data_IF_583918256668
#
_entry.id   IF_583918256668
#
_cell.length_a   1.000
_cell.length_b   1.000
_cell.length_c   1.000
_cell.angle_alpha   90.00
_cell.angle_beta   90.00
_cell.angle_gamma   90.00
#
_symmetry.space_group_name_H-M   'P 1'
#
loop_
_entity.id
_entity.type
_entity.pdbx_description
1 polymer ?
#
# COMPACT_ATOMS: atom_id res chain seq x y z
N UNK A 1 2.17 -7.00 -10.13
CA UNK A 1 1.27 -6.38 -8.82
C UNK A 1 0.52 -7.40 -7.55
N UNK A 2 0.49 -7.23 -6.79
CA UNK A 2 -0.22 -8.27 -5.87
C UNK A 2 -2.33 -8.28 -6.57
N UNK A 3 -2.64 -8.74 -6.48
CA UNK A 3 -4.21 -8.48 -6.25
C UNK A 3 -4.15 -6.82 -5.59
N UNK A 4 -5.22 -6.38 -6.56
CA UNK A 4 -5.75 -4.81 -5.48
C UNK A 4 -6.15 -4.72 -4.40
N UNK A 5 -6.39 -5.93 -4.11
CA UNK A 5 -7.18 -5.79 -2.38
C UNK A 5 -5.91 -6.02 -1.27
N UNK A 6 -4.60 -6.73 -2.13
CA UNK A 6 -3.58 -6.45 -1.06
C UNK A 6 -2.97 -5.13 -0.91
N UNK A 7 -3.15 -4.56 -1.67
CA UNK A 7 -2.59 -2.75 -1.33
C UNK A 7 -3.68 -2.31 -0.58
N UNK A 8 -4.51 -2.83 0.11
CA UNK A 8 -5.35 -2.11 1.35
C UNK A 8 -4.53 -2.85 2.57
N UNK A 9 -3.97 -4.07 2.19
CA UNK A 9 -3.36 -4.26 3.59
C UNK A 9 -2.51 -3.16 4.47
N UNK A 10 -1.70 -2.41 4.17
CA UNK A 10 -0.80 -1.60 4.97
C UNK A 10 -2.27 -0.31 5.33
N UNK A 11 -2.86 -0.10 4.65
CA UNK A 11 -3.88 0.85 5.38
C UNK A 11 -4.66 0.50 6.86
N UNK A 12 -5.24 -0.77 6.28
CA UNK A 12 -5.84 -1.64 7.25
C UNK A 12 -5.09 -1.73 8.39
N UNK A 13 -3.92 -2.58 8.36
CA UNK A 13 -2.94 -2.66 9.50
C UNK A 13 -2.88 -1.73 10.42
N UNK A 14 -2.76 -0.58 10.09
CA UNK A 14 -2.05 0.56 10.56
C UNK A 14 -3.47 1.05 11.14
N UNK A 15 -4.91 1.24 11.05
CA UNK A 15 -5.82 0.99 11.68
C UNK A 15 -6.23 0.40 12.38
N UNK A 16 -5.85 -1.11 12.19
CA UNK A 16 -5.88 -1.83 13.32
C UNK A 16 -4.93 -1.76 14.49
N UNK A 17 -3.18 -1.55 14.21
CA UNK A 17 -2.59 -0.39 15.15
C UNK A 17 -3.20 0.32 15.79
N UNK A 18 -3.57 1.07 15.73
CA UNK A 18 -4.08 2.46 16.15
C UNK A 18 -4.92 2.34 16.99
N UNK A 19 -5.07 3.08 18.45
CA UNK A 19 -6.13 3.25 18.90
C UNK A 19 -7.11 3.95 18.67
N UNK A 20 -8.60 2.70 19.26
CA UNK A 20 -9.83 3.47 18.72
C UNK A 20 -10.41 4.49 18.59
N UNK A 21 -10.85 5.40 17.35
CA UNK A 21 -11.09 6.28 16.96
C UNK A 21 -9.96 7.46 16.59
N UNK A 22 -8.86 6.74 16.72
CA UNK A 22 -7.49 7.78 16.65
C UNK A 22 -7.57 7.74 14.82
N UNK A 23 -8.00 7.16 13.94
CA UNK A 23 -8.14 6.92 12.52
C UNK A 23 -9.51 6.52 12.50
N UNK A 24 -9.91 8.22 11.98
CA UNK A 24 -11.87 8.26 11.36
C UNK A 24 -11.84 7.33 10.25
N UNK A 25 -13.31 6.80 9.77
CA UNK A 25 -13.64 6.01 8.54
C UNK A 25 -13.12 6.95 7.41
N UNK A 26 -13.53 7.93 6.96
CA UNK A 26 -13.27 9.06 5.83
C UNK A 26 -11.54 9.03 6.00
N UNK A 27 -10.95 9.08 6.54
CA UNK A 27 -9.37 8.91 6.27
C UNK A 27 -8.77 7.26 5.87
N UNK A 28 -9.61 6.80 6.88
CA UNK A 28 -9.18 5.22 6.27
C UNK A 28 -9.96 4.71 5.05
N UNK A 29 -10.66 5.32 4.89
CA UNK A 29 -11.15 5.40 3.26
C UNK A 29 -10.09 5.98 2.26
N UNK A 30 -9.86 7.09 2.88
CA UNK A 30 -8.81 8.13 1.62
C UNK A 30 -7.35 7.50 1.74
N UNK A 31 -7.18 6.21 2.56
CA UNK A 31 -6.03 5.83 2.69
C UNK A 31 -5.98 4.42 1.94
N UNK A 32 -6.88 3.67 1.61
CA UNK A 32 -7.18 2.30 1.23
C UNK A 32 -7.09 3.04 -0.33
N UNK A 33 -8.10 4.12 -0.74
CA UNK A 33 -8.53 4.27 -2.13
C UNK A 33 -7.02 4.93 -2.41
N UNK A 34 -6.04 5.63 -1.81
CA UNK A 34 -4.59 5.93 -2.17
C UNK A 34 -3.91 4.38 -2.34
N UNK A 35 -3.57 3.49 -1.44
CA UNK A 35 -3.24 2.93 -1.72
C UNK A 35 -3.58 1.81 -3.14
N UNK A 36 -5.01 1.95 -3.41
CA UNK A 36 -5.57 1.03 -4.81
C UNK A 36 -5.09 1.61 -6.01
N UNK A 37 -4.83 3.40 -5.91
CA UNK A 37 -5.47 3.87 -7.01
C UNK A 37 -3.92 4.34 -8.21
N UNK A 38 -2.76 3.77 -7.62
CA UNK A 38 -1.71 3.55 -8.84
C UNK A 38 -2.03 2.38 -9.75
N UNK A 39 -2.88 1.60 -9.52
CA UNK A 39 -3.31 0.44 -10.54
C UNK A 39 -4.48 0.85 -11.31
N UNK A 40 -5.25 2.13 -11.07
CA UNK A 40 -5.73 2.48 -11.80
C UNK A 40 -5.07 3.00 -13.30
N UNK A 41 -3.81 2.62 -13.29
CA UNK A 41 -2.71 3.10 -14.79
C UNK A 41 -3.07 1.94 -15.41
N UNK A 42 -3.86 0.98 -14.73
CA UNK A 42 -4.49 -0.41 -16.06
C UNK A 42 -4.93 0.28 -16.80
N UNK A 43 -5.79 1.17 -17.28
CA UNK A 43 -6.39 2.35 -18.21
C UNK A 43 -5.30 2.85 -18.99
N UNK A 44 -3.94 3.11 -18.66
CA UNK A 44 -3.39 3.07 -19.99
C UNK A 44 -2.99 1.72 -21.23
N UNK A 45 -3.64 0.82 -20.80
CA UNK A 45 -3.78 -0.30 -21.92
C UNK A 45 -4.89 -0.31 -23.07
N UNK A 46 -6.01 0.30 -21.97
CA UNK A 46 -6.89 0.54 -23.29
C UNK A 46 -6.58 2.06 -24.09
N UNK A 47 -6.17 3.01 -23.48
CA UNK A 47 -5.72 3.59 -24.04
C UNK A 47 -4.68 3.94 -25.20
N UNK A 48 -3.92 2.20 -25.31
CA UNK A 48 -3.05 2.14 -25.57
C UNK A 48 -1.28 2.70 -25.34
N UNK A 49 -0.51 2.77 -24.30
CA UNK A 49 -0.20 3.79 -23.70
C UNK A 49 0.67 1.94 -23.64
N UNK A 50 2.54 2.04 -24.43
CA UNK A 50 3.40 0.61 -23.47
C UNK A 50 3.60 0.98 -22.26
N UNK A 51 3.48 -0.46 -21.88
CA UNK A 51 3.55 -0.90 -20.55
C UNK A 51 5.51 0.00 -20.42
N UNK A 52 6.37 0.38 -20.96
CA UNK A 52 7.33 0.92 -20.68
C UNK A 52 7.41 2.22 -20.33
N UNK A 53 6.29 2.92 -20.98
CA UNK A 53 6.19 4.41 -21.26
C UNK A 53 5.97 5.19 -19.55
N UNK A 54 6.47 6.35 -19.44
CA UNK A 54 6.48 6.94 -17.85
C UNK A 54 5.16 6.78 -17.58
N UNK A 55 3.75 7.22 -18.19
CA UNK A 55 2.73 7.03 -17.97
C UNK A 55 1.82 5.78 -18.32
N UNK A 56 2.75 4.44 -19.02
CA UNK A 56 2.62 2.89 -18.90
C UNK A 56 1.94 2.74 -17.70
N UNK A 57 1.78 1.73 -17.12
CA UNK A 57 1.39 0.49 -15.91
C UNK A 57 2.69 0.17 -15.75
N UNK A 58 2.98 0.52 -13.99
CA UNK A 58 3.96 1.48 -12.66
C UNK A 58 4.87 1.71 -13.42
N UNK A 59 4.18 2.93 -14.03
CA UNK A 59 5.07 4.51 -14.12
C UNK A 59 4.87 5.45 -13.18
N UNK A 60 4.52 6.78 -13.66
CA UNK A 60 4.36 8.00 -12.92
C UNK A 60 3.55 7.43 -11.61
N UNK A 61 2.58 7.24 -11.68
CA UNK A 61 1.43 6.92 -10.49
C UNK A 61 2.42 5.78 -9.36
N UNK A 62 3.28 4.83 -10.02
CA UNK A 62 3.90 4.43 -9.39
C UNK A 62 5.00 4.81 -8.73
N UNK A 63 5.33 6.59 -8.46
CA UNK A 63 6.34 7.02 -7.52
C UNK A 63 5.80 7.25 -6.22
N UNK A 64 7.37 7.85 -5.44
CA UNK A 64 7.45 8.74 -4.39
C UNK A 64 6.54 10.15 -4.28
N UNK A 65 7.21 10.78 -6.32
CA UNK A 65 6.38 12.12 -6.06
C UNK A 65 4.73 12.06 -6.16
N UNK A 66 4.13 10.64 -6.77
CA UNK A 66 2.86 10.10 -6.55
C UNK A 66 2.31 10.34 -5.73
N UNK A 67 2.50 9.51 -4.73
CA UNK A 67 2.96 9.40 -3.21
C UNK A 67 2.66 10.82 -2.06
N UNK A 68 3.30 11.78 -2.76
CA UNK A 68 3.46 12.96 -2.09
C UNK A 68 2.51 13.53 -2.56
N UNK A 69 1.74 13.67 -3.73
CA UNK A 69 0.86 14.57 -4.18
C UNK A 69 -0.38 13.87 -3.43
N UNK A 70 -0.29 12.88 -3.39
CA UNK A 70 -1.67 12.32 -2.47
C UNK A 70 -1.43 12.95 -0.96
N UNK A 71 -0.35 12.38 -0.06
CA UNK A 71 0.04 13.28 1.02
C UNK A 71 -0.48 14.61 0.60
N UNK A 72 -0.37 15.55 0.52
CA UNK A 72 -0.39 16.50 0.20
C UNK A 72 -2.11 16.94 -0.16
N UNK A 73 -2.46 16.60 -0.57
CA UNK A 73 -3.87 16.78 -1.40
C UNK A 73 -4.63 16.40 0.36
N UNK A 74 -4.40 15.09 1.01
CA UNK A 74 -5.04 14.77 2.19
C UNK A 74 -4.68 15.77 2.79
N UNK A 75 -3.48 16.22 3.38
CA UNK A 75 -3.31 17.48 3.72
C UNK A 75 -3.99 18.89 3.83
N UNK A 76 -4.44 19.49 2.89
CA UNK A 76 -5.39 19.86 2.05
C UNK A 76 -7.03 19.63 2.65
N UNK A 77 -7.16 18.16 2.62
CA UNK A 77 -8.49 18.45 2.82
C UNK A 77 -8.45 17.30 4.27
N UNK A 78 -8.02 17.84 5.24
CA UNK A 78 -7.71 17.01 6.67
C UNK A 78 -8.82 17.02 7.22
N UNK A 79 -9.59 18.58 7.48
CA UNK A 79 -11.09 18.84 7.94
C UNK A 79 -11.91 17.81 7.26
N UNK A 80 -12.50 17.52 6.48
CA UNK A 80 -13.12 16.51 5.38
C UNK A 80 -12.82 15.15 6.28
N UNK A 81 -11.22 14.87 6.08
CA UNK A 81 -10.91 13.34 6.66
C UNK A 81 -11.10 13.42 8.07
N UNK A 82 -11.55 14.04 8.80
CA UNK A 82 -11.64 14.23 10.31
C UNK A 82 -10.31 14.13 10.95
N UNK A 83 -9.10 14.34 10.50
CA UNK A 83 -7.91 14.43 11.17
C UNK A 83 -7.02 15.84 11.13
N UNK A 84 -6.16 15.81 11.91
CA UNK A 84 -4.73 16.91 11.79
C UNK A 84 -4.05 17.04 10.29
N UNK A 85 -3.67 17.83 9.87
CA UNK A 85 -3.19 17.90 8.45
C UNK A 85 -1.69 16.43 8.70
N UNK A 86 -0.92 16.89 9.62
CA UNK A 86 0.09 15.95 9.50
C UNK A 86 -0.26 14.72 9.61
N UNK A 87 -1.79 14.27 10.34
CA UNK A 87 -2.17 12.76 10.36
C UNK A 87 -2.72 12.29 8.69
N UNK A 88 -3.17 13.07 8.21
CA UNK A 88 -4.27 13.20 7.11
C UNK A 88 -2.95 12.62 5.99
N UNK A 89 -1.81 13.28 5.74
CA UNK A 89 -0.81 13.81 5.03
C UNK A 89 0.17 12.30 5.63
N UNK A 90 0.33 12.15 6.63
CA UNK A 90 1.41 10.73 6.89
C UNK A 90 0.25 9.62 6.53
N UNK A 91 -0.79 9.59 6.90
CA UNK A 91 -2.10 7.96 7.09
C UNK A 91 -1.76 8.14 5.04
N UNK A 92 -2.58 8.98 4.65
CA UNK A 92 -2.38 8.65 3.35
C UNK A 92 -1.21 8.49 2.16
N UNK A 93 -0.10 9.17 2.59
CA UNK A 93 1.08 9.01 2.19
C UNK A 93 1.98 8.08 2.23
N UNK A 94 1.39 7.51 3.64
CA UNK A 94 2.57 5.72 4.10
C UNK A 94 1.06 4.88 3.00
N UNK A 95 0.55 5.37 2.96
CA UNK A 95 -0.77 4.09 2.60
C UNK A 95 -0.36 3.83 0.66
N UNK A 96 -0.25 5.21 0.44
CA UNK A 96 0.03 5.07 -1.47
C UNK A 96 1.58 4.96 -1.47
N UNK A 97 2.36 5.24 -0.89
CA UNK A 97 3.73 4.60 -0.74
C UNK A 97 4.20 3.17 -0.40
N UNK A 98 2.84 2.02 0.12
CA UNK A 98 3.16 0.83 0.45
C UNK A 98 2.43 0.02 -1.16
N UNK A 99 1.76 0.91 -2.35
CA UNK A 99 1.55 0.38 -3.78
C UNK A 99 3.05 -0.12 -3.88
N UNK A 100 3.63 0.88 -4.67
CA UNK A 100 4.68 0.59 -5.69
C UNK A 100 5.55 -0.39 -4.65
N UNK A 101 6.07 0.19 -3.07
CA UNK A 101 6.68 -1.01 -2.39
C UNK A 101 6.72 -2.72 -2.43
N UNK A 102 5.11 -2.71 -2.12
CA UNK A 102 4.30 -3.88 -2.37
C UNK A 102 4.91 -4.32 -3.88
N UNK A 103 4.54 -3.70 -4.84
CA UNK A 103 4.72 -4.27 -6.65
C UNK A 103 6.02 -4.47 -6.94
N UNK A 104 7.16 -3.60 -6.24
CA UNK A 104 8.69 -4.01 -6.20
C UNK A 104 8.93 -5.42 -5.50
N UNK A 105 8.34 -5.89 -4.94
CA UNK A 105 8.36 -7.52 -4.44
C UNK A 105 7.82 -8.45 -4.68
N UNK A 106 7.39 -8.28 -5.83
CA UNK A 106 6.47 -9.15 -6.78
C UNK A 106 7.98 -9.78 -8.25
N UNK A 107 6.61 -11.26 -8.37
CA UNK A 107 7.93 -11.95 -9.06
C UNK A 107 7.71 -11.34 -10.84
N UNK A 108 7.43 -10.62 -11.21
CA UNK A 108 7.12 -10.18 -12.69
C UNK A 108 6.42 -9.10 -13.41
N UNK A 109 6.07 -8.60 -14.45
CA UNK A 109 6.59 -7.03 -14.86
C UNK A 109 7.87 -6.48 -15.24
N UNK A 110 7.60 -5.28 -15.52
CA UNK A 110 8.87 -4.37 -15.78
C UNK A 110 9.15 -3.60 -14.66
N UNK A 111 8.90 -4.00 -13.19
CA UNK A 111 9.40 -3.12 -12.04
C UNK A 111 8.56 -1.67 -11.57
N UNK A 112 8.99 -1.44 -10.50
CA UNK A 112 7.92 0.02 -10.49
C UNK A 112 8.83 1.63 -10.72
N UNK A 113 8.40 2.59 -11.59
CA UNK A 113 9.20 3.98 -11.67
C UNK A 113 9.52 4.76 -10.37
N UNK A 114 9.92 4.09 -9.36
CA UNK A 114 10.39 4.97 -8.00
C UNK A 114 10.28 5.98 -7.91
N UNK A 115 11.42 6.45 -8.71
CA UNK A 115 12.24 7.66 -8.97
C UNK A 115 11.98 8.71 -9.62
N UNK A 116 10.64 8.27 -10.76
CA UNK A 116 10.01 9.22 -11.56
C UNK A 116 9.63 10.73 -10.76
N UNK A 117 10.06 11.83 -11.30
CA UNK A 117 10.49 12.37 -13.08
C UNK A 117 11.83 11.75 -13.46
N UNK A 118 12.97 12.11 -12.14
CA UNK A 118 14.12 11.96 -12.31
C UNK A 118 15.20 11.21 -12.71
N UNK A 119 13.84 9.62 -12.61
CA UNK A 119 14.62 8.29 -13.12
C UNK A 119 13.17 7.63 -14.22
N UNK A 120 13.27 7.31 -14.44
CA UNK A 120 12.52 6.66 -15.55
C UNK A 120 13.34 5.00 -15.39
N UNK A 121 14.16 4.69 -14.57
CA UNK A 121 14.48 3.29 -14.31
C UNK A 121 13.21 2.53 -13.16
N UNK A 122 13.30 1.07 -14.15
CA UNK A 122 12.24 0.65 -13.32
C UNK A 122 12.81 -0.26 -12.32
N UNK A 123 12.24 -0.69 -11.25
CA UNK A 123 12.92 -0.92 -9.74
C UNK A 123 12.40 -2.14 -9.16
N UNK A 124 12.98 -3.18 -8.96
CA UNK A 124 12.45 -4.07 -8.15
C UNK A 124 13.18 -4.39 -6.84
N UNK A 125 12.59 -5.19 -6.16
CA UNK A 125 13.49 -5.68 -4.54
C UNK A 125 14.29 -7.20 -4.45
N UNK A 126 15.44 -7.12 -3.95
CA UNK A 126 16.35 -8.14 -4.51
C UNK A 126 15.23 -9.31 -4.41
N UNK A 127 14.67 -9.70 -3.18
CA UNK A 127 13.81 -10.69 -2.84
C UNK A 127 12.33 -10.21 -3.32
N UNK A 128 11.79 -11.52 -4.32
CA UNK A 128 10.51 -11.30 -4.65
C UNK A 128 9.61 -12.39 -4.66
N UNK A 129 8.83 -12.72 -3.32
CA UNK A 129 8.21 -13.43 -2.67
C UNK A 129 6.40 -13.62 -3.27
N UNK A 130 6.20 -12.28 -3.71
CA UNK A 130 5.17 -11.90 -3.93
C UNK A 130 4.77 -12.46 -5.48
N UNK A 131 3.61 -13.30 -5.65
CA UNK A 131 3.63 -13.71 -7.03
C UNK A 131 2.72 -12.77 -7.71
N UNK A 132 2.92 -12.69 -9.33
CA UNK A 132 1.99 -11.97 -9.95
C UNK A 132 0.63 -12.28 -10.09
N UNK A 133 -0.40 -11.38 -9.71
CA UNK A 133 -1.67 -11.33 -9.98
C UNK A 133 -2.18 -11.31 -11.38
N UNK A 134 -2.10 -12.54 -11.59
CA UNK A 134 -3.25 -12.73 -13.13
C UNK A 134 -4.57 -11.55 -13.40
N UNK A 135 -4.41 -10.98 -14.34
CA UNK A 135 -5.38 -9.98 -15.06
C UNK A 135 -6.77 -10.71 -14.82
N UNK A 136 -8.16 -9.58 -14.65
CA UNK A 136 -9.60 -10.02 -15.08
C UNK A 136 -9.63 -11.29 -14.38
N UNK A 137 -10.42 -11.79 -15.92
CA UNK A 137 -11.45 -13.37 -15.27
C UNK A 137 -10.11 -14.45 -14.90
N UNK A 138 -9.11 -14.36 -15.03
CA UNK A 138 -8.30 -15.36 -14.79
C UNK A 138 -7.98 -15.07 -13.58
N UNK A 139 -7.87 -13.86 -12.14
CA UNK A 139 -7.82 -14.23 -11.24
C UNK A 139 -9.08 -15.31 -10.75
N UNK A 140 -9.90 -15.39 -11.31
CA UNK A 140 -10.59 -16.94 -10.74
C UNK A 140 -10.59 -18.32 -10.90
N UNK A 141 -9.10 -18.43 -11.37
CA UNK A 141 -8.61 -19.71 -11.88
C UNK A 141 -7.51 -20.32 -10.90
N UNK A 142 -7.43 -21.26 -11.09
CA UNK A 142 -6.10 -22.08 -10.15
C UNK A 142 -5.10 -21.47 -9.78
N UNK A 143 -4.76 -20.47 -10.99
CA UNK A 143 -3.60 -19.80 -10.59
C UNK A 143 -3.72 -18.42 -9.90
N UNK A 144 -5.03 -17.47 -9.85
CA UNK A 144 -5.05 -16.49 -8.88
C UNK A 144 -5.31 -17.03 -7.22
N UNK A 145 -5.84 -18.16 -7.34
CA UNK A 145 -5.93 -18.55 -6.21
C UNK A 145 -4.39 -19.02 -5.44
N UNK A 146 -3.61 -19.62 -5.80
CA UNK A 146 -2.26 -19.41 -6.12
C UNK A 146 -1.41 -17.75 -5.26
N UNK A 147 -1.91 -17.21 -6.02
CA UNK A 147 -1.52 -15.57 -5.69
C UNK A 147 -1.76 -15.40 -4.50
N UNK A 148 -3.64 -15.16 -4.40
CA UNK A 148 -4.49 -15.14 -2.99
C UNK A 148 -3.67 -15.72 -2.04
N UNK A 149 -2.70 -16.82 -2.18
CA UNK A 149 -2.29 -17.77 -0.47
C UNK A 149 -0.92 -17.47 -0.29
N UNK A 150 -0.46 -16.89 -1.83
CA UNK A 150 1.33 -16.09 -1.50
C UNK A 150 1.11 -15.32 -0.81
N UNK A 151 0.36 -14.04 -0.95
CA UNK A 151 0.15 -13.03 -0.68
C UNK A 151 -0.60 -12.76 1.00
N UNK A 152 -1.28 -13.93 1.34
CA UNK A 152 -2.05 -14.51 2.57
C UNK A 152 -0.53 -14.26 3.35
N UNK A 153 0.05 -15.29 3.11
CA UNK A 153 1.04 -15.49 3.31
C UNK A 153 2.70 -14.68 3.79
N UNK A 154 2.63 -14.13 2.93
CA UNK A 154 3.70 -12.76 2.42
C UNK A 154 3.13 -11.25 3.01
N UNK A 155 2.51 -11.37 2.90
CA UNK A 155 1.38 -9.79 3.51
C UNK A 155 0.76 -10.08 4.80
N UNK A 156 -0.06 -10.60 4.41
CA UNK A 156 -1.13 -10.46 5.45
C UNK A 156 -0.91 -11.39 6.79
N UNK A 157 -0.35 -12.07 6.66
CA UNK A 157 -0.06 -12.99 8.16
C UNK A 157 1.56 -12.25 8.63
N UNK A 158 2.19 -11.76 7.85
CA UNK A 158 2.80 -10.54 8.34
C UNK A 158 2.76 -9.81 9.56
N UNK A 159 1.72 -8.98 8.57
CA UNK A 159 1.15 -7.66 8.91
C UNK A 159 0.44 -7.90 10.30
N UNK A 160 -0.19 -9.32 9.75
CA UNK A 160 -1.52 -9.80 11.68
C UNK A 160 -0.38 -9.83 12.64
N UNK A 161 0.43 -10.55 12.27
CA UNK A 161 1.42 -10.70 13.55
C UNK A 161 1.59 -9.55 14.15
N UNK A 162 2.67 -8.49 13.13
CA UNK A 162 3.52 -7.32 13.87
C UNK A 162 1.70 -6.74 14.56
N UNK A 163 0.65 -6.16 14.09
CA UNK A 163 -0.51 -5.61 14.50
C UNK A 163 -0.76 -6.38 15.72
N UNK A 164 -1.01 -8.08 16.32
CA UNK A 164 -1.13 -8.18 17.42
C UNK A 164 -0.05 -8.50 18.01
N UNK A 165 1.55 -8.36 18.04
CA UNK A 165 2.17 -7.72 18.76
C UNK A 165 2.32 -6.70 19.17
N UNK A 166 2.56 -5.51 18.24
CA UNK A 166 2.18 -4.22 18.77
C UNK A 166 0.61 -4.20 19.82
N UNK A 167 -0.26 -4.14 19.50
CA UNK A 167 -1.32 -4.39 20.39
C UNK A 167 -1.15 -5.10 21.96
N UNK A 168 -0.16 -6.60 21.71
CA UNK A 168 0.33 -7.13 22.98
C UNK A 168 1.17 -5.93 24.03
N UNK A 169 2.38 -5.83 23.17
CA UNK A 169 2.57 -4.50 23.78
C UNK A 169 2.45 -3.28 24.67
N UNK A 170 1.36 -2.36 23.76
CA UNK A 170 0.87 -1.63 24.08
C UNK A 170 -0.33 -1.80 25.88
N UNK A 171 -0.64 -3.07 25.61
CA UNK A 171 -1.46 -3.52 26.70
C UNK A 171 -0.57 -4.55 27.89
N UNK A 172 0.50 -4.32 28.14
CA UNK A 172 1.25 -4.71 29.14
C UNK A 172 1.45 -3.71 30.40
N UNK A 173 1.27 -4.09 31.24
CA UNK A 173 1.59 -3.75 32.25
C UNK A 173 2.56 -2.96 32.86
N UNK A 174 2.48 -1.60 32.91
CA UNK A 174 3.78 -1.17 33.41
C UNK A 174 4.02 -1.35 34.98
N UNK A 175 5.05 -2.43 35.21
CA UNK A 175 5.32 -2.48 36.47
C UNK A 175 5.94 -1.36 37.28
N UNK A 176 5.00 -1.24 38.08
CA UNK A 176 4.88 0.29 38.99
C UNK A 176 6.03 0.16 40.27
N UNK A 177 6.31 -0.90 40.16
CA UNK A 177 7.28 -1.51 41.69
C UNK A 177 8.46 -0.46 41.31
N UNK A 178 8.33 0.49 41.92
CA UNK A 178 9.67 1.41 42.52
C UNK A 178 10.20 0.48 43.70
N UNK A 179 11.65 0.22 43.75
CA UNK A 179 12.26 -0.85 44.74
C UNK A 179 12.30 0.83 46.08
N UNK A 180 11.86 0.34 46.95
CA UNK A 180 11.95 1.05 48.20
C UNK A 180 13.54 0.76 48.80
#
# INVERSE_FOLDING_TARGET
MPSVFTHAAIPLALWCASDRGRIAAPLLTAGVVAAMLPDADVLAFALHIPYADSFGHRGASHSIVFAAVLAVLAAALHTRLRASAVQAAAFVGISALSHPLLDALTSGGLGVALWWPWSGERLFAPWRPIRVSPFAGQFFSPRGLATVLYELRWVWLPLAAAVIGWRLIQRAPVDTRTPQ
#
